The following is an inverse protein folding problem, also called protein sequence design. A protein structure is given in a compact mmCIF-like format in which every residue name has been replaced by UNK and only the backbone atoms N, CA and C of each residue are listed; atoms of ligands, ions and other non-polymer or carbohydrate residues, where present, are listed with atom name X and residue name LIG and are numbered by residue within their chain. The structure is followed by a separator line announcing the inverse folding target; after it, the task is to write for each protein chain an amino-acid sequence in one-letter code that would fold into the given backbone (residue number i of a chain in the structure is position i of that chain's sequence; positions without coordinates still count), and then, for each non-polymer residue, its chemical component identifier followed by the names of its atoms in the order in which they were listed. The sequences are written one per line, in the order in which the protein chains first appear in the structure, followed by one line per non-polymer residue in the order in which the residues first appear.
data_IF_102006544313
#
_entry.id   IF_102006544313
#
_cell.length_a   1.000
_cell.length_b   1.000
_cell.length_c   1.000
_cell.angle_alpha   90.00
_cell.angle_beta   90.00
_cell.angle_gamma   90.00
#
_symmetry.space_group_name_H-M   'P 1'
#
loop_
_entity.id
_entity.type
_entity.pdbx_description
1 polymer ?
#
# COMPACT_ATOMS: atom_id res chain seq x y z
N UNK A 1 19.70 49.15 -7.45
CA UNK A 1 19.89 48.30 -7.86
C UNK A 1 19.51 47.24 -6.60
N UNK A 2 18.52 47.20 -5.81
CA UNK A 2 18.63 46.35 -4.44
C UNK A 2 17.81 45.23 -4.73
N UNK A 3 16.93 44.53 -5.63
CA UNK A 3 16.04 44.02 -5.45
C UNK A 3 15.97 42.47 -5.99
N UNK A 4 17.02 41.93 -6.51
CA UNK A 4 17.42 40.91 -7.01
C UNK A 4 17.38 39.76 -6.49
N UNK A 5 18.34 40.06 -5.30
CA UNK A 5 19.04 39.16 -4.17
C UNK A 5 17.75 37.99 -3.16
N UNK A 6 16.70 39.51 -2.78
CA UNK A 6 15.61 39.02 -1.95
C UNK A 6 15.31 37.58 -2.71
N UNK A 7 14.56 37.79 -4.10
CA UNK A 7 14.03 36.77 -4.86
C UNK A 7 14.46 35.80 -4.91
N UNK A 8 15.88 35.68 -5.00
CA UNK A 8 16.83 34.35 -5.97
C UNK A 8 16.93 33.75 -4.19
N UNK A 9 16.94 34.62 -3.21
CA UNK A 9 17.45 34.02 -1.56
C UNK A 9 15.38 33.12 -1.45
N UNK A 10 14.33 33.59 -1.84
CA UNK A 10 13.16 32.79 -1.36
C UNK A 10 13.07 32.05 -2.54
N UNK A 11 13.00 31.89 -3.60
CA UNK A 11 13.58 30.78 -4.71
C UNK A 11 14.13 29.93 -4.06
N UNK A 12 15.77 29.81 -3.48
CA UNK A 12 16.79 29.02 -2.71
C UNK A 12 16.10 28.54 -1.69
N UNK A 13 15.19 29.25 -0.59
CA UNK A 13 14.78 28.73 0.04
C UNK A 13 13.46 27.70 -0.11
N UNK A 14 12.36 28.29 -0.84
CA UNK A 14 11.59 27.54 -1.67
C UNK A 14 12.07 26.03 -2.43
N UNK A 15 12.81 25.96 -3.19
CA UNK A 15 13.99 25.08 -4.07
C UNK A 15 14.36 23.74 -2.83
N UNK A 16 15.31 24.38 -1.22
CA UNK A 16 15.68 23.44 -0.29
C UNK A 16 14.39 23.13 0.47
N UNK A 17 13.18 23.95 0.75
CA UNK A 17 12.26 23.26 1.53
C UNK A 17 11.47 22.37 0.51
N UNK A 18 11.33 22.59 -0.58
CA UNK A 18 10.50 21.89 -1.75
C UNK A 18 11.87 20.51 -1.87
N UNK A 19 12.71 20.75 -1.90
CA UNK A 19 13.71 19.43 -1.63
C UNK A 19 13.35 18.39 -0.77
N UNK A 20 13.25 19.09 0.61
CA UNK A 20 12.96 18.73 2.05
C UNK A 20 12.04 18.01 2.48
N UNK A 21 11.14 17.79 1.68
CA UNK A 21 9.39 17.70 1.69
C UNK A 21 8.76 16.39 1.06
N UNK A 22 8.44 15.40 1.37
CA UNK A 22 7.67 13.94 0.56
C UNK A 22 6.46 14.49 0.20
N UNK A 23 5.57 13.92 -1.09
CA UNK A 23 4.25 14.53 -0.84
C UNK A 23 3.51 13.80 -0.40
N UNK A 24 2.16 13.81 0.71
CA UNK A 24 1.35 12.86 1.21
C UNK A 24 0.08 13.48 0.62
N UNK A 25 -0.74 12.64 0.62
CA UNK A 25 -1.98 13.12 0.05
C UNK A 25 -2.63 13.66 1.36
N UNK A 26 -3.58 15.26 1.22
CA UNK A 26 -3.91 15.73 2.46
C UNK A 26 -5.51 15.46 2.80
N UNK A 27 -5.96 13.83 2.32
CA UNK A 27 -7.30 13.41 3.15
C UNK A 27 -6.56 12.35 4.35
N UNK A 28 -5.18 12.28 4.34
CA UNK A 28 -5.08 11.42 5.55
C UNK A 28 -4.48 11.94 6.68
N UNK A 29 -4.43 13.68 6.66
CA UNK A 29 -4.44 14.08 8.10
C UNK A 29 -5.34 14.34 8.99
N UNK A 30 -6.12 14.11 8.68
CA UNK A 30 -7.33 13.93 10.31
C UNK A 30 -6.79 12.92 11.17
N UNK A 31 -5.74 13.76 11.83
CA UNK A 31 -5.45 12.79 13.20
C UNK A 31 -6.80 12.81 13.76
N UNK A 32 -6.90 11.20 14.41
CA UNK A 32 -7.75 11.53 15.54
C UNK A 32 -7.96 12.37 16.93
N UNK A 33 -8.75 13.17 16.84
CA UNK A 33 -8.58 14.43 18.28
C UNK A 33 -8.73 13.27 19.32
N UNK A 34 -7.64 13.13 19.85
CA UNK A 34 -7.43 13.00 21.30
C UNK A 34 -7.26 13.84 22.35
N UNK A 35 -8.48 14.39 22.51
CA UNK A 35 -8.52 15.96 23.22
C UNK A 35 -7.49 16.08 24.43
N UNK A 36 -6.07 16.82 24.17
CA UNK A 36 -6.11 17.50 25.38
C UNK A 36 -4.14 17.99 24.91
N UNK A 37 -4.22 18.17 23.71
CA UNK A 37 -2.77 19.06 23.56
C UNK A 37 -2.65 19.87 22.60
N UNK A 38 -4.13 20.47 21.87
CA UNK A 38 -4.09 21.51 20.93
C UNK A 38 -3.83 22.94 21.37
N UNK A 39 -3.25 23.49 22.29
CA UNK A 39 -3.16 24.74 22.42
C UNK A 39 -1.94 25.16 22.58
N UNK A 40 -1.03 24.88 22.56
CA UNK A 40 0.63 25.26 22.27
C UNK A 40 0.85 25.31 21.19
N UNK A 41 0.49 24.27 19.87
CA UNK A 41 1.53 24.87 18.99
C UNK A 41 0.50 24.74 17.62
N UNK A 42 -0.41 25.34 18.01
CA UNK A 42 -1.49 25.93 16.41
C UNK A 42 -0.58 26.55 15.36
N UNK A 43 0.37 27.57 16.11
CA UNK A 43 0.58 28.64 15.18
C UNK A 43 2.06 27.93 14.42
N UNK A 44 2.58 26.69 15.42
CA UNK A 44 3.60 26.53 14.57
C UNK A 44 3.43 25.26 13.48
N UNK A 45 2.31 24.43 13.56
CA UNK A 45 2.26 23.61 12.45
C UNK A 45 1.08 24.46 11.71
N UNK A 46 0.74 25.42 11.36
CA UNK A 46 0.09 26.02 10.36
C UNK A 46 1.06 26.58 9.75
N UNK A 47 2.61 27.10 10.01
CA UNK A 47 3.64 27.88 9.39
C UNK A 47 4.02 27.16 8.50
N UNK A 48 4.03 25.73 8.98
CA UNK A 48 5.25 24.81 7.54
C UNK A 48 4.65 23.71 6.70
N UNK A 49 2.59 24.67 6.90
CA UNK A 49 1.99 23.61 5.69
C UNK A 49 2.05 23.76 4.54
N UNK A 50 2.81 23.66 3.57
CA UNK A 50 2.25 24.86 2.42
C UNK A 50 1.27 23.33 1.65
N UNK A 51 -0.06 24.32 1.57
CA UNK A 51 -0.80 23.62 1.09
C UNK A 51 -1.18 24.01 -0.59
N UNK A 52 -0.60 23.04 -1.32
CA UNK A 52 -0.55 23.22 -2.74
C UNK A 52 -2.26 23.04 -3.68
N UNK A 53 -2.66 23.58 -4.41
CA UNK A 53 -4.19 23.58 -4.48
C UNK A 53 -4.59 22.53 -5.41
N UNK A 54 -3.16 21.25 -5.36
CA UNK A 54 -3.56 19.57 -5.32
C UNK A 54 -3.72 18.73 -4.41
N UNK A 55 -3.85 19.62 -2.88
CA UNK A 55 -4.08 18.47 -1.85
C UNK A 55 -2.65 17.80 -1.54
N UNK A 56 -1.99 18.53 -1.80
CA UNK A 56 -0.50 17.50 -1.62
C UNK A 56 0.20 18.28 0.16
N UNK A 57 0.65 17.98 1.14
CA UNK A 57 1.35 18.57 2.11
C UNK A 57 2.29 18.37 1.85
N UNK A 58 3.83 19.08 2.59
CA UNK A 58 4.84 18.89 2.27
C UNK A 58 5.19 18.83 3.74
N UNK A 59 6.07 17.62 3.69
CA UNK A 59 6.09 17.54 5.72
C UNK A 59 8.08 16.94 5.55
N UNK A 60 8.62 17.53 6.56
CA UNK A 60 10.04 17.57 6.54
C UNK A 60 10.22 15.86 7.21
N UNK A 61 11.32 15.53 6.09
CA UNK A 61 11.84 13.91 6.49
C UNK A 61 11.65 13.52 7.31
N UNK A 62 11.86 13.21 8.72
CA UNK A 62 11.71 13.15 9.67
C UNK A 62 10.15 12.54 9.81
N UNK A 63 9.29 13.92 10.19
CA UNK A 63 7.36 13.47 10.41
C UNK A 63 7.10 12.73 9.26
N UNK A 64 7.70 13.08 7.75
CA UNK A 64 7.53 12.21 7.24
C UNK A 64 7.50 10.61 7.22
N UNK A 65 8.60 10.28 7.77
CA UNK A 65 9.00 8.88 7.69
C UNK A 65 8.48 8.35 9.07
N UNK A 66 8.26 9.18 10.41
CA UNK A 66 7.17 8.85 11.61
C UNK A 66 5.77 8.49 10.92
N UNK A 67 5.20 9.60 9.87
CA UNK A 67 3.77 9.51 9.81
C UNK A 67 3.58 8.46 8.85
N UNK A 68 4.63 7.83 8.08
CA UNK A 68 4.42 6.53 7.39
C UNK A 68 4.59 5.48 7.91
N UNK A 69 5.52 5.19 8.95
CA UNK A 69 6.10 4.32 10.35
C UNK A 69 4.33 4.10 10.95
N UNK A 70 4.00 4.81 11.02
CA UNK A 70 2.68 4.74 11.74
C UNK A 70 1.26 4.23 10.79
N UNK A 71 1.31 4.52 9.58
CA UNK A 71 0.69 3.98 9.08
C UNK A 71 0.86 2.76 8.13
N UNK A 72 2.23 2.29 8.26
CA UNK A 72 2.78 0.77 7.72
C UNK A 72 2.53 0.17 9.07
N UNK A 73 2.36 0.54 10.38
CA UNK A 73 2.38 -0.41 11.33
C UNK A 73 0.86 -0.85 11.23
N UNK A 74 -0.36 0.88 11.15
CA UNK A 74 -1.47 0.19 11.63
C UNK A 74 -2.23 -0.66 9.52
N UNK A 75 -1.84 -0.29 9.06
CA UNK A 75 -1.96 -1.49 7.67
C UNK A 75 -1.62 -2.96 8.11
N UNK A 76 -0.32 -2.98 8.76
CA UNK A 76 0.11 -4.42 8.60
C UNK A 76 -0.74 -5.01 9.81
N UNK A 77 -1.47 -4.21 11.02
CA UNK A 77 -2.33 -4.89 11.98
C UNK A 77 -3.54 -5.19 11.46
N UNK A 78 -4.09 -4.29 10.65
CA UNK A 78 -5.19 -4.21 9.97
C UNK A 78 -5.44 -5.93 9.09
N UNK A 79 -4.17 -5.45 7.68
CA UNK A 79 -4.31 -7.26 6.94
C UNK A 79 -3.84 -8.70 7.84
N UNK A 80 -3.41 -8.23 9.01
CA UNK A 80 -3.31 -9.70 10.29
C UNK A 80 -4.62 -9.78 10.47
N UNK A 81 -5.07 -8.68 11.08
CA UNK A 81 -6.49 -8.95 11.55
C UNK A 81 -7.80 -9.47 10.44
N UNK A 82 -7.34 -9.30 9.78
CA UNK A 82 -8.48 -9.57 8.46
C UNK A 82 -8.40 -11.00 8.38
N UNK A 83 -7.01 -10.91 7.97
CA UNK A 83 -6.22 -12.52 7.75
C UNK A 83 -6.54 -13.43 8.89
N UNK A 84 -6.71 -13.57 9.82
CA UNK A 84 -7.00 -13.68 11.08
C UNK A 84 -8.53 -14.38 11.12
N UNK A 85 -9.36 -13.16 10.96
CA UNK A 85 -10.60 -13.43 10.66
C UNK A 85 -11.00 -14.07 9.61
N UNK A 86 -10.60 -14.32 8.17
CA UNK A 86 -10.51 -15.13 7.21
C UNK A 86 -10.38 -16.59 7.97
N UNK A 87 -9.00 -16.93 8.74
CA UNK A 87 -9.24 -18.63 9.00
C UNK A 87 -10.05 -18.82 10.29
N UNK A 88 -10.12 -17.89 10.97
CA UNK A 88 -11.40 -18.54 11.50
C UNK A 88 -12.91 -19.22 11.14
N UNK A 89 -12.97 -18.22 10.03
CA UNK A 89 -14.21 -18.24 9.19
C UNK A 89 -13.97 -19.54 8.29
N UNK A 90 -12.44 -20.02 7.77
CA UNK A 90 -12.47 -21.27 7.11
C UNK A 90 -12.96 -21.05 5.87
N UNK A 91 -13.00 -20.28 5.25
CA UNK A 91 -13.68 -20.18 3.33
C UNK A 91 -14.23 -18.36 3.72
N UNK A 92 -13.93 -18.06 2.19
CA UNK A 92 -14.43 -16.86 1.49
C UNK A 92 -13.04 -16.39 1.17
N UNK A 93 -13.68 -14.95 0.38
CA UNK A 93 -12.38 -14.03 -0.04
C UNK A 93 -11.79 -13.33 1.42
N UNK A 94 -11.21 -12.34 0.96
CA UNK A 94 -10.06 -11.83 1.87
C UNK A 94 -10.80 -10.58 2.48
N UNK A 95 -11.53 -10.39 1.10
CA UNK A 95 -12.34 -8.31 0.94
C UNK A 95 -13.39 -8.64 0.07
N UNK A 96 -14.31 -8.50 1.10
CA UNK A 96 -15.89 -8.65 0.52
C UNK A 96 -16.08 -7.00 -0.70
N UNK A 97 -16.70 -6.35 0.01
CA UNK A 97 -16.60 -5.02 -0.27
C UNK A 97 -14.90 -4.66 -0.60
N UNK A 98 -15.47 -4.31 -2.21
CA UNK A 98 -14.02 -3.20 -2.61
C UNK A 98 -12.97 -3.53 -2.97
N UNK A 99 -12.91 -5.44 -3.18
CA UNK A 99 -11.65 -5.93 -3.92
C UNK A 99 -10.96 -5.55 -4.93
N UNK A 100 -11.61 -5.12 -5.74
CA UNK A 100 -11.26 -4.47 -7.33
C UNK A 100 -10.47 -3.03 -7.18
N UNK A 101 -10.70 -2.33 -6.07
CA UNK A 101 -10.56 -1.09 -5.51
C UNK A 101 -9.64 -1.38 -4.84
N UNK A 102 -9.65 -2.10 -3.98
CA UNK A 102 -7.91 -1.91 -3.05
C UNK A 102 -6.92 -2.68 -3.75
N UNK A 103 -7.12 -3.54 -4.48
CA UNK A 103 -6.68 -4.14 -6.02
C UNK A 103 -5.43 -2.95 -6.68
N UNK A 104 -6.63 -1.73 -7.67
CA UNK A 104 -6.11 -1.02 -8.21
C UNK A 104 -5.51 0.07 -7.32
N UNK A 105 -5.36 0.16 -5.52
CA UNK A 105 -5.03 0.94 -4.96
C UNK A 105 -3.62 0.62 -4.51
N UNK A 106 -4.03 -0.34 -4.32
CA UNK A 106 -2.02 -1.27 -4.07
C UNK A 106 -1.32 -1.24 -5.18
N UNK A 107 -2.16 -1.26 -6.71
CA UNK A 107 -1.20 -1.40 -8.12
C UNK A 107 -0.35 0.06 -7.91
N UNK A 108 -1.47 0.83 -8.00
CA UNK A 108 -1.16 2.31 -8.08
C UNK A 108 -0.06 2.73 -7.05
N UNK A 109 -0.07 2.02 -6.04
CA UNK A 109 0.97 2.67 -4.36
C UNK A 109 2.01 2.06 -4.75
N UNK A 110 2.19 0.76 -5.75
CA UNK A 110 3.36 0.24 -6.22
C UNK A 110 4.11 1.26 -7.04
N UNK A 111 3.48 1.45 -8.22
CA UNK A 111 4.42 2.73 -8.83
C UNK A 111 4.43 3.55 -8.39
N UNK A 112 3.98 4.20 -7.15
CA UNK A 112 4.55 5.66 -6.53
C UNK A 112 5.52 5.11 -5.67
N UNK A 113 5.27 4.32 -4.95
CA UNK A 113 6.41 3.98 -4.23
C UNK A 113 7.59 3.38 -4.84
N UNK A 114 7.76 3.24 -6.19
CA UNK A 114 8.93 2.90 -6.86
C UNK A 114 9.29 4.55 -7.36
N UNK A 115 8.63 5.16 -7.76
CA UNK A 115 9.06 7.06 -8.11
C UNK A 115 9.52 7.05 -6.80
N UNK A 116 9.17 7.39 -5.84
CA UNK A 116 9.68 7.68 -4.60
C UNK A 116 11.27 7.18 -4.09
N UNK A 117 11.20 5.65 -4.76
CA UNK A 117 12.78 5.20 -4.30
C UNK A 117 13.40 5.66 -5.18
N UNK A 118 13.16 5.97 -5.92
CA UNK A 118 14.36 6.46 -7.38
C UNK A 118 14.69 7.50 -7.99
N UNK A 119 13.88 8.89 -7.17
CA UNK A 119 13.88 10.18 -6.44
C UNK A 119 14.77 9.90 -5.44
N UNK A 120 14.46 9.49 -4.24
CA UNK A 120 15.22 9.31 -3.23
C UNK A 120 17.05 8.80 -3.63
N UNK A 121 17.17 7.91 -4.55
CA UNK A 121 18.24 7.10 -5.24
C UNK A 121 19.06 8.10 -6.22
N UNK A 122 18.19 9.55 -6.62
CA UNK A 122 18.82 10.34 -7.23
C UNK A 122 19.73 11.28 -6.47
N UNK A 123 18.64 11.85 -5.80
CA UNK A 123 19.03 12.69 -4.21
C UNK A 123 20.75 12.20 -3.26
N UNK A 124 20.29 10.83 -2.94
CA UNK A 124 21.58 10.57 -2.29
C UNK A 124 23.23 10.30 -3.01
N UNK A 125 22.98 10.66 -4.50
CA UNK A 125 24.13 10.58 -5.04
C UNK A 125 24.99 11.62 -4.55
N UNK A 126 26.61 11.44 -4.69
CA UNK A 126 27.13 12.24 -3.59
C UNK A 126 27.41 13.42 -4.86
N UNK A 127 27.11 13.42 -5.98
CA UNK A 127 27.43 14.45 -6.52
C UNK A 127 26.48 15.91 -6.50
N UNK A 128 25.43 14.77 -6.01
CA UNK A 128 23.90 15.75 -5.48
C UNK A 128 23.70 16.54 -3.94
N UNK A 129 24.52 15.55 -3.15
CA UNK A 129 24.47 15.69 -2.03
C UNK A 129 25.74 16.59 -1.71
N UNK A 130 26.89 16.66 -2.65
CA UNK A 130 28.11 17.81 -2.38
C UNK A 130 27.36 19.60 -3.00
N UNK A 131 26.13 19.07 -3.97
CA UNK A 131 26.14 20.09 -4.49
C UNK A 131 24.62 20.93 -3.88
N UNK A 132 24.46 20.08 -3.03
CA UNK A 132 22.99 20.31 -1.61
C UNK A 132 23.60 21.18 -0.11
N UNK A 133 24.69 20.85 0.32
CA UNK A 133 25.65 21.00 1.42
C UNK A 133 27.11 21.54 0.96
N UNK A 134 27.65 22.03 0.28
CA UNK A 134 28.58 22.07 -0.45
C UNK A 134 29.73 22.23 0.77
N UNK A 135 29.59 23.12 1.81
CA UNK A 135 30.57 23.61 2.88
C UNK A 135 30.24 22.73 4.22
N UNK A 136 29.54 21.59 4.31
CA UNK A 136 29.64 20.79 5.68
C UNK A 136 29.13 19.14 5.16
N UNK A 137 30.68 19.00 5.80
CA UNK A 137 30.43 17.12 5.41
C UNK A 137 29.45 16.26 6.30
N UNK A 138 29.48 16.90 7.60
CA UNK A 138 28.30 16.79 9.01
C UNK A 138 26.94 16.33 8.25
N UNK A 139 26.61 17.67 7.77
CA UNK A 139 25.30 17.85 7.09
C UNK A 139 24.84 16.60 6.08
N UNK A 140 26.08 17.02 4.95
CA UNK A 140 25.91 15.63 4.30
C UNK A 140 25.48 14.51 4.74
N UNK A 141 26.36 13.91 5.67
CA UNK A 141 26.18 12.62 6.09
C UNK A 141 24.59 12.32 6.96
N UNK A 142 24.07 13.72 8.07
CA UNK A 142 22.73 13.74 8.49
C UNK A 142 21.67 13.58 7.47
N UNK A 143 21.33 14.35 6.18
CA UNK A 143 20.56 14.22 5.65
C UNK A 143 20.65 13.05 4.64
N UNK A 144 21.94 12.81 4.49
CA UNK A 144 21.07 11.03 3.78
C UNK A 144 21.23 10.18 4.87
N UNK A 145 21.70 9.75 5.87
CA UNK A 145 20.98 9.13 6.90
C UNK A 145 19.38 9.39 6.99
N UNK A 146 19.03 10.36 7.01
CA UNK A 146 17.46 10.94 6.95
C UNK A 146 16.86 10.28 5.59
N UNK A 147 18.07 10.37 4.33
CA UNK A 147 16.90 9.99 3.29
C UNK A 147 16.65 8.42 3.43
N UNK A 148 17.96 7.66 3.83
CA UNK A 148 17.84 6.17 4.14
C UNK A 148 16.46 5.76 4.95
N UNK A 149 16.33 6.69 6.08
CA UNK A 149 15.35 6.11 7.33
C UNK A 149 13.86 6.28 6.12
N UNK A 150 13.83 7.27 5.67
CA UNK A 150 12.89 7.43 4.98
C UNK A 150 12.42 6.80 3.65
N UNK A 151 13.42 6.65 3.39
CA UNK A 151 13.89 4.89 1.62
C UNK A 151 13.15 3.84 2.14
N UNK A 152 13.34 3.92 3.89
CA UNK A 152 12.92 2.26 4.10
C UNK A 152 11.53 2.73 4.63
N UNK A 153 11.26 3.25 5.26
CA UNK A 153 9.75 3.58 5.31
C UNK A 153 9.10 3.47 4.02
N UNK A 154 9.51 4.19 3.38
CA UNK A 154 8.49 3.66 1.70
C UNK A 154 8.39 2.11 1.35
N UNK A 155 9.68 2.03 1.60
CA UNK A 155 9.99 0.51 1.07
C UNK A 155 9.03 -0.93 2.14
N UNK A 156 9.21 -0.40 3.11
CA UNK A 156 7.74 -1.08 4.09
C UNK A 156 6.55 -0.69 3.63
N UNK A 157 6.45 -0.32 3.44
CA UNK A 157 4.47 0.60 2.43
C UNK A 157 5.14 -0.02 1.31
N UNK A 158 5.72 -0.16 -0.17
CA UNK A 158 5.54 -1.22 -0.60
C UNK A 158 5.51 -2.81 -0.50
N UNK A 159 6.59 -3.32 0.57
CA UNK A 159 6.17 -4.59 0.94
C UNK A 159 5.02 -4.34 1.39
N UNK A 160 4.03 -4.07 2.14
CA UNK A 160 2.91 -3.92 2.76
C UNK A 160 1.82 -4.20 1.46
N UNK A 161 2.18 -3.68 0.42
CA UNK A 161 1.20 -3.38 -0.73
C UNK A 161 1.19 -4.54 -1.64
N UNK A 162 2.17 -5.53 -2.01
CA UNK A 162 2.18 -6.52 -2.10
C UNK A 162 2.17 -7.77 -1.05
N UNK A 163 2.03 -7.30 0.02
CA UNK A 163 1.84 -8.56 0.83
C UNK A 163 0.01 -9.13 0.92
N UNK A 164 -0.60 -7.43 0.79
CA UNK A 164 -1.91 -7.47 0.60
C UNK A 164 -2.70 -8.02 -0.46
N UNK A 165 -1.89 -7.51 -1.40
CA UNK A 165 -2.20 -7.98 -3.16
C UNK A 165 -2.10 -9.91 -3.07
N UNK A 166 -0.73 -10.15 -2.67
CA UNK A 166 -0.76 -11.43 -2.23
C UNK A 166 -1.72 -12.07 -1.59
N UNK A 167 -2.18 -11.38 -0.66
CA UNK A 167 -3.18 -12.56 0.69
C UNK A 167 -4.08 -12.33 -0.11
N UNK A 168 -4.49 -11.25 -0.79
CA UNK A 168 -5.71 -11.34 -1.78
C UNK A 168 -5.81 -12.21 -2.98
N UNK A 169 -4.53 -12.56 -3.65
CA UNK A 169 -4.58 -13.50 -4.52
C UNK A 169 -4.72 -15.34 -4.31
N UNK A 170 -4.36 -15.33 -2.87
CA UNK A 170 -4.18 -16.64 -2.35
C UNK A 170 -5.25 -17.04 -1.37
N UNK A 171 -6.24 -15.82 -1.22
CA UNK A 171 -7.38 -15.87 -0.97
C UNK A 171 -8.62 -16.21 -1.79
N UNK A 172 -8.68 -16.49 -3.09
CA UNK A 172 -9.29 -16.96 -3.62
C UNK A 172 -9.85 -17.96 -3.55
N UNK A 173 -11.37 -18.38 -4.02
CA UNK A 173 -11.97 -19.49 -3.90
C UNK A 173 -11.35 -20.56 -4.80
N UNK A 174 -11.29 -21.93 -4.29
CA UNK A 174 -10.86 -22.83 -5.69
C UNK A 174 -11.56 -23.24 -6.58
N UNK A 175 -11.30 -22.94 -7.86
CA UNK A 175 -11.74 -23.00 -8.86
C UNK A 175 -12.72 -24.36 -9.09
N UNK A 176 -13.88 -24.41 -9.17
CA UNK A 176 -14.84 -25.41 -9.36
C UNK A 176 -13.77 -26.77 -10.22
N UNK A 177 -13.30 -27.66 -8.71
CA UNK A 177 -12.52 -29.21 -8.99
C UNK A 177 -13.03 -29.81 -9.92
N UNK A 178 -14.66 -30.43 -10.54
CA UNK A 178 -15.14 -31.13 -10.46
C UNK A 178 -16.22 -30.12 -11.99
N UNK A 179 -15.76 -30.56 -12.54
CA UNK A 179 -16.56 -29.83 -13.82
C UNK A 179 -18.48 -31.33 -13.75
N UNK A 180 -19.07 -30.81 -12.99
CA UNK A 180 -20.39 -32.18 -13.41
C UNK A 180 -20.33 -32.21 -15.35
N UNK A 181 -20.38 -31.55 -16.47
CA UNK A 181 -20.19 -31.73 -17.34
C UNK A 181 -20.04 -33.23 -18.33
N UNK A 182 -18.96 -33.73 -17.38
CA UNK A 182 -18.17 -35.47 -17.87
C UNK A 182 -19.17 -36.39 -17.18
N UNK A 183 -20.18 -36.30 -16.50
CA UNK A 183 -20.58 -37.37 -15.20
C UNK A 183 -21.20 -37.80 -15.94
N UNK A 184 -22.00 -38.88 -15.75
CA UNK A 184 -22.79 -39.73 -16.74
C UNK A 184 -24.44 -39.11 -16.28
N UNK A 185 -25.31 -38.51 -17.02
CA UNK A 185 -26.35 -38.60 -16.92
C UNK A 185 -27.32 -39.71 -15.98
N UNK A 186 -28.64 -39.35 -15.37
CA UNK A 186 -29.11 -40.12 -14.65
C UNK A 186 -29.63 -41.03 -15.15
N UNK A 187 -30.16 -41.28 -16.68
CA UNK A 187 -30.23 -41.97 -17.53
C UNK A 187 -29.33 -42.84 -18.16
N UNK A 188 -27.92 -42.46 -17.92
CA UNK A 188 -27.00 -42.92 -18.38
C UNK A 188 -26.33 -44.08 -17.64
N UNK A 189 -26.57 -43.23 -16.05
CA UNK A 189 -25.71 -44.30 -14.65
C UNK A 189 -27.50 -45.73 -14.82
N UNK A 190 -28.58 -45.18 -15.10
CA UNK A 190 -30.02 -46.28 -14.89
C UNK A 190 -29.53 -47.08 -15.89
N UNK A 191 -28.86 -46.89 -17.06
CA UNK A 191 -28.86 -47.93 -18.37
C UNK A 191 -27.97 -48.80 -18.09
N UNK A 192 -26.68 -48.25 -17.72
CA UNK A 192 -25.26 -48.63 -17.09
C UNK A 192 -25.81 -50.12 -15.71
N UNK A 193 -27.07 -49.67 -15.20
CA UNK A 193 -27.02 -50.50 -14.27
C UNK A 193 -27.86 -51.04 -14.38
N UNK A 194 -28.54 -51.20 -15.04
CA UNK A 194 -29.43 -51.77 -16.25
C UNK A 194 -29.02 -53.13 -17.31
N UNK A 195 -27.59 -52.84 -17.47
CA UNK A 195 -27.08 -53.64 -18.02
C UNK A 195 -26.00 -54.76 -17.47
N UNK A 196 -25.62 -53.82 -16.55
CA UNK A 196 -24.68 -54.81 -15.45
C UNK A 196 -25.98 -56.18 -15.06
N UNK A 197 -26.85 -55.63 -14.43
CA UNK A 197 -28.56 -56.62 -13.79
C UNK A 197 -28.19 -57.71 -15.27
N UNK A 198 -28.00 -57.69 -16.09
CA UNK A 198 -28.92 -58.02 -17.31
C UNK A 198 -27.51 -58.96 -18.03
N UNK A 199 -26.21 -58.37 -17.77
CA UNK A 199 -25.11 -59.04 -17.62
C UNK A 199 -24.70 -60.69 -16.35
N UNK A 200 -25.44 -59.80 -15.17
CA UNK A 200 -25.42 -61.02 -14.15
C UNK A 200 -26.45 -62.14 -13.71
N UNK A 201 -27.55 -61.89 -15.07
CA UNK A 201 -28.82 -62.43 -15.08
C UNK A 201 -29.68 -62.32 -13.80
N UNK A 202 -29.71 -61.21 -13.25
CA UNK A 202 -30.33 -60.54 -12.02
C UNK A 202 -31.60 -59.34 -13.20
N UNK A 203 -32.60 -59.74 -12.69
CA UNK A 203 -33.99 -59.12 -12.44
C UNK A 203 -33.15 -57.19 -12.48
N UNK A 204 -33.54 -56.73 -13.26
CA UNK A 204 -33.51 -54.64 -13.73
C UNK A 204 -34.02 -54.76 -12.62
N UNK A 205 -33.52 -53.59 -11.62
CA UNK A 205 -34.11 -52.70 -10.66
C UNK A 205 -34.69 -51.67 -11.14
N UNK A 206 -36.01 -51.49 -10.10
CA UNK A 206 -37.04 -50.36 -10.47
C UNK A 206 -36.81 -48.93 -10.45
N UNK A 207 -36.44 -48.02 -10.99
CA UNK A 207 -36.00 -47.05 -10.64
C UNK A 207 -37.28 -46.19 -10.77
N UNK A 208 -37.70 -45.38 -9.51
CA UNK A 208 -38.93 -44.01 -9.23
C UNK A 208 -38.46 -43.23 -9.67
#
# INVERSE_FOLDING_TARGET
MKQKSTSAAVAAIVASLSASLAPVPAKSTTLPTTVMESKAHVGVSAALTFELPSGQIFLPLEEATDYLNGINSNQRSLLSAIIQKRQLKGKGALLMANLVQTKRICEDALKQHARVKEAIKIVIAPDNLAKMHPDSLELRVQHRDALIRFGRAVAQSEFLARDTLNAIERSRPPSKTISLSDMPSDEDVRAMITAEHKNLGISAPGFS
#
